data_IF_820681801309
#
_entry.id   IF_820681801309
#
_cell.length_a   1.000
_cell.length_b   1.000
_cell.length_c   1.000
_cell.angle_alpha   90.00
_cell.angle_beta   90.00
_cell.angle_gamma   90.00
#
_symmetry.space_group_name_H-M   'P 1'
#
loop_
_entity.id
_entity.type
_entity.pdbx_description
1 polymer ?
#
# COMPACT_ATOMS: atom_id res chain seq x y z
N UNK A 1 3.59 22.70 -14.33
CA UNK A 1 2.28 23.71 -14.45
C UNK A 1 1.33 23.11 -13.89
N UNK A 2 1.18 23.60 -12.59
CA UNK A 2 -0.33 23.02 -11.42
C UNK A 2 -0.03 21.43 -11.26
N UNK A 3 -0.50 20.82 -10.07
CA UNK A 3 -1.55 21.29 -9.31
C UNK A 3 -1.33 20.72 -7.78
N UNK A 4 -1.19 21.78 -7.44
CA UNK A 4 -1.68 21.97 -5.25
C UNK A 4 -2.67 20.96 -5.26
N UNK A 5 -2.39 20.40 -4.27
CA UNK A 5 -3.43 19.97 -3.23
C UNK A 5 -3.39 20.13 -1.73
N UNK A 6 -3.88 21.08 -1.25
CA UNK A 6 -3.56 21.57 0.33
C UNK A 6 -5.27 20.96 1.27
N UNK A 7 -4.46 20.18 2.37
CA UNK A 7 -5.69 19.58 3.50
C UNK A 7 -5.13 20.46 4.50
N UNK A 8 -6.04 21.14 5.22
CA UNK A 8 -5.89 22.04 6.52
C UNK A 8 -5.37 21.13 7.86
N UNK A 9 -4.64 20.92 8.46
CA UNK A 9 -4.21 20.90 9.76
C UNK A 9 -2.57 20.52 9.96
N UNK A 10 -1.71 20.51 9.64
CA UNK A 10 -0.63 21.03 9.71
C UNK A 10 0.25 21.50 8.07
N UNK A 11 1.31 22.21 7.95
CA UNK A 11 1.66 22.18 6.54
C UNK A 11 2.05 21.02 6.22
N UNK A 12 1.76 20.90 4.84
CA UNK A 12 2.41 19.38 4.30
C UNK A 12 3.63 20.24 3.19
N UNK A 13 4.64 20.35 3.91
CA UNK A 13 5.66 20.53 2.67
C UNK A 13 6.40 19.19 2.15
N UNK A 14 6.97 19.25 1.07
CA UNK A 14 7.90 18.29 0.56
C UNK A 14 9.58 18.73 0.71
N UNK A 15 10.47 18.16 1.52
CA UNK A 15 11.54 18.31 1.71
C UNK A 15 13.02 17.62 1.39
N UNK A 16 13.63 18.06 0.52
CA UNK A 16 14.72 16.66 0.23
C UNK A 16 15.41 16.21 1.26
N UNK A 17 15.46 16.72 2.73
CA UNK A 17 16.40 16.25 3.95
C UNK A 17 15.21 16.82 5.21
N UNK A 18 15.07 15.75 5.90
CA UNK A 18 14.59 16.01 7.18
C UNK A 18 15.09 16.20 8.69
N UNK A 19 16.51 16.21 8.13
CA UNK A 19 17.69 16.60 9.13
C UNK A 19 17.31 17.92 10.25
N UNK A 20 17.06 18.88 9.70
CA UNK A 20 16.79 20.30 10.60
C UNK A 20 15.03 19.96 11.21
N UNK A 21 14.11 19.15 10.64
CA UNK A 21 13.32 18.62 11.26
C UNK A 21 13.41 17.71 12.63
N UNK A 22 14.13 16.88 12.33
CA UNK A 22 14.56 15.89 13.42
C UNK A 22 15.06 16.16 15.02
N UNK A 23 14.24 15.24 15.86
CA UNK A 23 14.46 15.48 17.13
C UNK A 23 15.10 14.20 17.79
N UNK A 24 15.38 14.55 18.93
CA UNK A 24 16.20 13.40 19.31
C UNK A 24 15.05 12.21 19.96
N UNK A 25 13.48 12.88 20.44
CA UNK A 25 12.83 11.95 20.97
C UNK A 25 11.82 11.42 19.51
N UNK A 26 12.18 11.47 18.60
CA UNK A 26 11.43 10.51 17.32
C UNK A 26 12.13 9.14 17.38
N UNK A 27 10.93 8.66 16.81
CA UNK A 27 11.26 7.12 16.59
C UNK A 27 10.50 6.88 15.58
N UNK A 28 11.66 6.61 14.91
CA UNK A 28 11.60 5.86 13.19
C UNK A 28 10.76 4.66 13.00
N UNK A 29 9.80 4.22 12.22
CA UNK A 29 9.23 3.11 11.99
C UNK A 29 9.87 2.88 10.53
N UNK A 30 10.46 2.09 9.71
CA UNK A 30 10.60 1.79 8.72
C UNK A 30 9.09 0.45 7.75
N UNK A 31 8.70 0.52 7.61
CA UNK A 31 6.98 -0.13 6.51
C UNK A 31 7.61 -1.29 5.46
N UNK A 32 7.03 -2.38 5.58
CA UNK A 32 7.29 -2.85 4.58
C UNK A 32 6.28 -1.87 3.02
N UNK A 33 7.34 -2.63 1.74
CA UNK A 33 6.56 -1.68 0.74
C UNK A 33 5.79 -3.27 0.01
N UNK A 34 4.58 -2.91 -1.42
CA UNK A 34 4.49 -4.06 -2.09
C UNK A 34 5.54 -4.50 -2.86
N UNK A 35 6.95 -3.83 -3.23
CA UNK A 35 7.59 -4.63 -4.34
C UNK A 35 8.34 -6.08 -4.23
N UNK A 36 8.40 -6.62 -2.77
CA UNK A 36 8.41 -7.93 -2.59
C UNK A 36 7.28 -8.39 -2.81
N UNK A 37 5.88 -8.24 -2.42
CA UNK A 37 5.50 -9.28 -3.18
C UNK A 37 4.95 -9.43 -4.70
N UNK A 38 5.57 -8.55 -5.28
CA UNK A 38 5.36 -8.04 -6.74
C UNK A 38 6.36 -8.78 -7.39
N UNK A 39 7.76 -8.89 -6.60
CA UNK A 39 8.66 -10.15 -7.12
C UNK A 39 8.42 -11.17 -7.08
N UNK A 40 7.91 -11.88 -5.99
CA UNK A 40 7.51 -12.60 -5.57
C UNK A 40 5.81 -13.64 -6.56
N UNK A 41 5.49 -12.53 -6.72
CA UNK A 41 4.18 -12.36 -7.86
C UNK A 41 5.06 -13.00 -9.15
N UNK A 42 5.45 -11.97 -9.91
CA UNK A 42 6.52 -12.32 -10.71
C UNK A 42 7.61 -13.31 -10.99
N UNK A 43 8.03 -13.84 -9.95
CA UNK A 43 8.79 -15.07 -10.07
C UNK A 43 7.80 -16.49 -10.38
N UNK A 44 6.59 -16.23 -9.41
CA UNK A 44 5.67 -17.44 -9.64
C UNK A 44 4.88 -17.76 -11.15
N UNK A 45 5.14 -16.48 -11.82
CA UNK A 45 4.81 -16.31 -13.30
C UNK A 45 2.85 -15.80 -13.05
N UNK A 46 2.61 -15.41 -12.16
CA UNK A 46 1.70 -14.19 -12.12
C UNK A 46 1.82 -13.38 -12.78
N UNK A 47 0.72 -12.99 -13.97
CA UNK A 47 0.84 -11.16 -14.56
C UNK A 47 0.42 -10.28 -13.73
N UNK A 48 1.27 -9.03 -13.81
CA UNK A 48 0.59 -7.87 -12.77
C UNK A 48 0.65 -7.05 -14.00
N UNK A 49 -0.87 -6.40 -14.23
CA UNK A 49 -1.20 -5.83 -15.41
C UNK A 49 -0.41 -3.95 -15.12
N UNK A 50 -0.25 -3.45 -14.34
CA UNK A 50 -0.11 -2.05 -13.60
C UNK A 50 1.35 -1.66 -14.36
N UNK A 51 2.38 -3.00 -14.35
CA UNK A 51 3.58 -3.12 -14.91
C UNK A 51 3.59 -2.85 -16.41
N UNK A 52 2.58 -4.22 -17.07
CA UNK A 52 2.48 -3.71 -18.50
C UNK A 52 2.26 -2.28 -19.26
N UNK A 53 1.23 -1.60 -18.27
CA UNK A 53 0.98 -0.42 -18.50
C UNK A 53 1.53 0.35 -18.13
N UNK A 54 2.58 0.31 -17.24
CA UNK A 54 3.32 1.32 -16.60
C UNK A 54 2.53 1.82 -15.73
N UNK A 55 1.53 1.55 -15.43
CA UNK A 55 0.68 2.87 -14.04
C UNK A 55 1.20 2.27 -12.57
N UNK A 56 0.63 3.15 -11.82
CA UNK A 56 0.80 2.65 -10.47
C UNK A 56 -0.33 2.30 -9.87
N UNK A 57 -0.15 0.96 -9.29
CA UNK A 57 -1.18 0.10 -8.75
C UNK A 57 -2.66 1.24 -8.05
N UNK A 58 -3.52 0.71 -8.21
CA UNK A 58 -4.75 1.59 -7.36
C UNK A 58 -5.09 1.55 -6.53
N UNK A 59 -5.41 2.37 -5.29
CA UNK A 59 -5.51 1.82 -4.22
C UNK A 59 -6.65 2.89 -3.16
N UNK A 60 -7.29 1.78 -2.44
CA UNK A 60 -8.37 2.29 -1.97
C UNK A 60 -8.74 2.10 -0.58
N UNK A 61 -9.01 3.50 0.13
CA UNK A 61 -9.78 3.20 1.91
C UNK A 61 -10.56 2.63 1.88
N UNK A 62 -11.08 1.65 2.68
CA UNK A 62 -11.69 0.24 2.67
C UNK A 62 -12.49 0.68 4.11
N UNK A 63 -13.73 -0.03 3.79
CA UNK A 63 -15.05 -0.09 5.46
C UNK A 63 -14.03 -0.83 6.44
N UNK A 64 -12.98 -1.88 6.35
CA UNK A 64 -12.34 -2.31 6.90
C UNK A 64 -11.56 -1.46 8.22
N UNK A 65 -11.41 -2.11 9.00
CA UNK A 65 -11.33 -1.11 10.37
C UNK A 65 -9.63 -1.76 11.09
N UNK A 66 -8.50 -0.70 11.04
CA UNK A 66 -7.23 -1.20 12.06
C UNK A 66 -7.61 -1.32 12.73
N UNK A 67 -7.25 -2.37 13.53
CA UNK A 67 -7.62 -2.48 14.84
C UNK A 67 -6.57 -1.22 16.01
N UNK A 68 -7.62 -0.38 16.72
CA UNK A 68 -6.92 0.67 17.06
C UNK A 68 -6.22 0.73 18.54
N UNK A 69 -5.20 1.43 18.18
CA UNK A 69 -4.28 1.53 19.60
C UNK A 69 -4.27 2.98 20.12
N UNK A 70 -5.15 3.55 21.34
CA UNK A 70 -4.88 4.86 22.08
C UNK A 70 -5.67 5.85 20.97
N UNK A 71 -5.05 6.78 20.34
CA UNK A 71 -5.27 7.64 19.52
C UNK A 71 -5.80 7.20 18.03
N UNK A 72 -4.72 6.13 17.97
CA UNK A 72 -4.30 5.73 16.24
C UNK A 72 -5.72 5.11 15.84
N UNK A 73 -6.46 5.33 15.15
CA UNK A 73 -7.20 4.49 14.36
C UNK A 73 -7.45 5.14 12.76
N UNK A 74 -8.52 4.03 12.49
CA UNK A 74 -8.52 4.16 10.90
C UNK A 74 -8.36 3.60 9.76
N UNK A 75 -8.81 3.10 8.66
CA UNK A 75 -9.46 2.24 8.05
C UNK A 75 -8.32 1.62 8.05
N UNK A 76 -8.39 0.40 6.82
CA UNK A 76 -7.49 -0.25 6.16
C UNK A 76 -7.42 0.65 4.91
N UNK A 77 -6.11 0.42 4.09
CA UNK A 77 -6.31 0.75 2.86
C UNK A 77 -5.84 0.06 1.79
N UNK A 78 -6.32 -0.88 0.96
CA UNK A 78 -5.51 -1.94 0.06
C UNK A 78 -4.81 -1.41 -1.08
N UNK A 79 -4.48 -1.99 -2.00
CA UNK A 79 -3.75 -2.16 -3.15
C UNK A 79 -4.35 -3.22 -3.77
N UNK A 80 -5.55 -2.92 -5.14
CA UNK A 80 -5.68 -3.55 -6.25
C UNK A 80 -4.87 -3.73 -7.14
N UNK A 81 -4.71 -5.53 -7.73
CA UNK A 81 -4.55 -6.18 -8.54
C UNK A 81 -5.36 -6.88 -9.48
N UNK A 82 -5.30 -6.92 -10.79
CA UNK A 82 -6.25 -7.42 -11.77
C UNK A 82 -5.11 -8.36 -12.04
N UNK A 83 -5.65 -9.86 -11.07
CA UNK A 83 -5.06 -11.04 -11.48
C UNK A 83 -6.17 -12.20 -12.08
N UNK A 84 -5.67 -13.03 -12.87
CA UNK A 84 -5.96 -13.77 -13.85
C UNK A 84 -6.66 -15.25 -12.76
N UNK A 85 -7.81 -15.19 -12.89
CA UNK A 85 -8.71 -16.17 -12.27
C UNK A 85 -8.02 -17.78 -12.30
N UNK A 86 -7.41 -17.69 -13.34
CA UNK A 86 -6.52 -19.33 -12.76
C UNK A 86 -5.05 -19.03 -12.21
N UNK A 87 -4.82 -17.64 -12.09
CA UNK A 87 -3.70 -17.49 -11.16
C UNK A 87 -3.62 -17.26 -9.71
N UNK A 88 -5.02 -16.97 -9.20
CA UNK A 88 -5.15 -16.50 -7.92
C UNK A 88 -4.83 -17.00 -6.53
N UNK A 89 -5.04 -18.47 -6.89
CA UNK A 89 -4.46 -19.63 -5.43
C UNK A 89 -3.10 -19.27 -5.64
N UNK A 90 -2.48 -19.10 -6.65
CA UNK A 90 -1.01 -18.82 -6.82
C UNK A 90 -0.41 -18.04 -6.15
N UNK A 91 -1.67 -16.58 -6.76
CA UNK A 91 -1.04 -15.24 -6.34
C UNK A 91 -1.34 -15.27 -4.84
N UNK A 92 -2.30 -15.67 -4.43
CA UNK A 92 -2.12 -15.96 -2.56
C UNK A 92 -0.98 -17.15 -1.72
N UNK A 93 -1.18 -17.91 -2.36
CA UNK A 93 0.22 -18.99 -2.05
C UNK A 93 1.19 -18.38 -1.82
N UNK A 94 1.79 -17.37 -2.84
CA UNK A 94 3.27 -17.05 -2.76
C UNK A 94 3.33 -15.55 -2.01
N UNK A 95 2.02 -15.11 -2.06
CA UNK A 95 2.15 -13.52 -1.06
C UNK A 95 1.85 -14.14 0.37
N UNK A 96 1.72 -15.06 0.83
CA UNK A 96 1.59 -15.75 2.35
C UNK A 96 2.43 -16.01 2.95
N UNK A 97 3.49 -16.33 2.21
CA UNK A 97 4.80 -16.35 2.63
C UNK A 97 5.28 -15.79 3.07
N UNK A 98 5.04 -14.11 2.94
CA UNK A 98 5.80 -12.86 3.06
C UNK A 98 5.32 -12.38 4.59
N UNK A 99 5.62 -12.81 5.99
CA UNK A 99 4.63 -11.98 6.97
C UNK A 99 4.80 -10.59 7.47
N UNK A 100 6.24 -10.31 6.66
CA UNK A 100 6.71 -8.90 7.34
C UNK A 100 7.04 -7.97 5.55
N UNK A 101 6.36 -8.65 4.46
CA UNK A 101 6.32 -7.68 3.34
C UNK A 101 4.58 -8.20 2.68
N UNK A 102 3.81 -7.47 3.14
CA UNK A 102 2.63 -7.42 2.73
C UNK A 102 1.50 -8.51 3.03
N UNK A 103 2.01 -9.80 2.74
CA UNK A 103 1.42 -11.17 3.43
C UNK A 103 0.04 -11.59 2.46
N UNK A 104 -0.38 -12.37 2.39
CA UNK A 104 -1.27 -12.89 1.85
C UNK A 104 -2.90 -11.69 1.40
N UNK A 105 -3.54 -11.40 0.37
CA UNK A 105 -4.78 -10.75 0.41
C UNK A 105 -5.94 -10.88 1.65
N UNK A 106 -6.17 -9.24 1.54
CA UNK A 106 -7.10 -9.32 2.83
C UNK A 106 -8.31 -9.11 1.73
N UNK A 107 -8.76 -9.57 0.31
CA UNK A 107 -9.83 -10.03 -0.11
C UNK A 107 -9.60 -10.10 -2.02
N UNK A 108 -10.91 -11.10 -2.28
CA UNK A 108 -10.27 -11.74 -3.30
C UNK A 108 -12.43 -11.43 -4.17
N UNK A 109 -12.36 -10.60 -4.88
CA UNK A 109 -13.97 -10.77 -5.72
C UNK A 109 -14.35 -9.58 -5.10
N UNK A 110 -15.57 -9.24 -5.12
CA UNK A 110 -16.11 -8.33 -5.06
C UNK A 110 -16.15 -7.10 -4.50
N UNK A 111 -14.94 -5.60 -4.92
CA UNK A 111 -14.62 -4.62 -3.86
C UNK A 111 -16.03 -4.06 -2.94
N UNK A 112 -17.33 -4.27 -3.31
CA UNK A 112 -18.82 -4.00 -2.57
C UNK A 112 -18.46 -4.55 -0.95
N UNK A 113 -17.90 -5.62 -1.00
CA UNK A 113 -17.72 -6.52 0.59
C UNK A 113 -16.58 -5.49 1.28
N UNK A 114 -16.11 -4.81 1.01
CA UNK A 114 -14.83 -4.03 1.23
C UNK A 114 -14.97 -2.47 1.50
N UNK A 115 -16.12 -2.56 0.68
CA UNK A 115 -16.70 -1.00 0.75
C UNK A 115 -16.08 0.31 -0.18
N UNK A 116 -15.45 -0.24 -1.19
CA UNK A 116 -15.37 0.03 -2.77
C UNK A 116 -16.34 -0.32 -3.41
N UNK A 117 -17.15 1.15 -3.23
CA UNK A 117 -18.03 1.24 -4.29
C UNK A 117 -18.16 1.74 -5.77
N UNK A 118 -16.77 2.63 -6.17
CA UNK A 118 -16.09 2.66 -7.79
C UNK A 118 -14.62 2.40 -7.67
N UNK A 119 -14.26 1.12 -8.28
CA UNK A 119 -13.29 0.70 -8.26
C UNK A 119 -12.97 1.79 -9.47
N UNK A 120 -13.51 2.17 -10.29
CA UNK A 120 -12.49 2.81 -11.58
C UNK A 120 -12.06 4.39 -10.77
N UNK A 121 -12.72 4.67 -9.61
CA UNK A 121 -11.89 5.99 -9.36
C UNK A 121 -11.14 5.51 -7.73
N UNK A 122 -9.57 5.05 -7.94
CA UNK A 122 -8.98 4.79 -6.78
C UNK A 122 -9.06 6.10 -6.23
N UNK A 123 -8.52 6.13 -4.47
CA UNK A 123 -8.35 7.33 -3.81
C UNK A 123 -6.60 7.64 -3.60
N UNK A 124 -5.67 6.60 -4.37
CA UNK A 124 -3.97 6.81 -5.00
C UNK A 124 -4.01 5.95 -5.92
N UNK A 125 -3.54 6.50 -6.64
CA UNK A 125 -2.84 5.70 -7.98
C UNK A 125 -3.42 5.54 -9.54
N UNK A 126 -3.80 4.60 -9.79
CA UNK A 126 -4.43 4.72 -11.67
C UNK A 126 -5.12 3.82 -11.61
N UNK A 127 -6.24 3.95 -12.57
CA UNK A 127 -7.33 2.88 -12.38
C UNK A 127 -6.71 1.91 -13.54
N UNK A 128 -7.29 0.79 -12.79
CA UNK A 128 -7.04 -0.72 -13.71
C UNK A 128 -8.33 -1.13 -13.93
N UNK A 129 -9.19 -1.01 -15.35
CA UNK A 129 -10.46 -1.81 -15.96
C UNK A 129 -9.84 -3.16 -15.66
N UNK A 130 -10.68 -3.94 -15.23
CA UNK A 130 -10.50 -5.46 -15.10
C UNK A 130 -11.13 -5.77 -16.55
N UNK A 131 -10.11 -6.88 -17.44
CA UNK A 131 -10.53 -7.68 -18.25
C UNK A 131 -11.31 -9.13 -17.68
N UNK A 132 -12.15 -9.38 -18.80
CA UNK A 132 -13.07 -10.94 -18.83
C UNK A 132 -12.92 -11.80 -17.42
N UNK A 133 -11.15 -12.09 -18.13
CA UNK A 133 -10.82 -13.32 -17.31
C UNK A 133 -10.06 -13.37 -15.92
N UNK A 134 -10.27 -11.91 -15.37
CA UNK A 134 -9.97 -11.37 -13.97
C UNK A 134 -10.71 -11.36 -12.84
N UNK A 135 -10.00 -10.93 -11.95
CA UNK A 135 -10.37 -10.92 -10.64
C UNK A 135 -9.61 -10.14 -10.35
N UNK A 136 -10.38 -8.97 -9.19
CA UNK A 136 -9.34 -8.06 -8.47
C UNK A 136 -9.16 -8.66 -7.24
N UNK A 137 -7.51 -8.30 -6.79
CA UNK A 137 -6.95 -8.90 -5.61
C UNK A 137 -6.68 -8.18 -4.94
N UNK A 138 -7.07 -7.81 -3.45
CA UNK A 138 -6.43 -6.88 -2.67
C UNK A 138 -5.76 -6.93 -1.48
N UNK A 139 -4.32 -6.33 -1.45
CA UNK A 139 -4.10 -6.56 -0.16
C UNK A 139 -3.30 -5.59 1.04
N UNK A 140 -3.24 -5.47 1.53
CA UNK A 140 -2.85 -4.13 2.32
C UNK A 140 -1.85 -3.64 2.06
N UNK A 141 -2.36 -2.20 2.16
CA UNK A 141 -1.53 -1.07 1.40
C UNK A 141 -0.11 -0.30 2.58
N UNK A 142 0.98 -0.35 2.73
CA UNK A 142 1.47 0.64 2.96
C UNK A 142 1.01 2.33 3.19
N UNK A 143 -0.16 2.49 2.27
CA UNK A 143 -0.53 4.13 2.94
C UNK A 143 -1.55 4.06 3.97
N UNK A 144 -1.99 2.96 4.38
CA UNK A 144 -2.69 2.59 5.78
C UNK A 144 -2.21 3.26 6.49
N UNK A 145 -1.06 4.16 7.07
CA UNK A 145 -0.19 4.41 8.05
C UNK A 145 -0.66 6.23 7.74
N UNK A 146 -0.48 6.33 6.45
CA UNK A 146 -1.27 8.03 5.71
C UNK A 146 -2.88 8.16 6.33
N UNK A 147 -3.39 6.96 5.82
CA UNK A 147 -5.15 7.24 6.31
C UNK A 147 -5.26 7.61 7.85
N UNK A 148 -4.54 6.43 8.46
CA UNK A 148 -4.86 6.49 10.48
C UNK A 148 -4.19 8.00 10.81
N UNK A 149 -2.95 8.42 9.86
CA UNK A 149 -2.12 10.06 10.98
C UNK A 149 -3.19 10.98 10.13
N UNK A 150 -4.43 10.70 8.96
CA UNK A 150 -5.25 12.12 8.90
C UNK A 150 -6.54 11.86 9.92
N UNK A 151 -6.31 10.28 10.32
CA UNK A 151 -7.49 10.78 11.59
C UNK A 151 -6.48 10.70 13.41
N UNK A 152 -5.92 10.62 13.89
CA UNK A 152 -4.78 10.44 14.65
C UNK A 152 -4.62 11.71 14.77
N UNK A 153 -5.05 12.85 13.77
CA UNK A 153 -3.86 13.79 14.01
C UNK A 153 -2.83 14.12 15.25
N UNK A 154 -1.79 13.70 14.89
CA UNK A 154 -0.53 13.74 15.66
C UNK A 154 0.33 15.49 15.63
N UNK A 155 0.48 16.03 16.11
CA UNK A 155 1.64 16.69 16.49
C UNK A 155 2.25 17.28 15.45
N UNK A 156 3.04 16.13 14.79
CA UNK A 156 3.84 16.29 13.96
C UNK A 156 4.14 14.87 13.52
N UNK A 157 4.39 14.58 12.34
CA UNK A 157 4.44 13.34 11.66
C UNK A 157 5.59 13.46 10.33
N UNK A 158 6.10 12.53 10.52
CA UNK A 158 7.23 13.03 8.98
C UNK A 158 7.48 11.62 8.14
N UNK A 159 6.76 11.43 7.30
CA UNK A 159 6.48 10.32 6.30
C UNK A 159 7.35 10.83 4.88
N UNK A 160 7.82 9.06 3.72
CA UNK A 160 8.29 9.72 2.39
C UNK A 160 7.44 10.14 1.79
N UNK A 161 7.75 10.63 0.54
CA UNK A 161 6.64 10.95 -0.21
C UNK A 161 6.37 10.25 -1.27
N UNK A 162 5.21 9.76 -2.10
CA UNK A 162 4.91 8.74 -2.91
C UNK A 162 5.84 8.43 -3.57
N UNK A 163 6.31 7.15 -3.96
CA UNK A 163 7.46 7.30 -5.11
C UNK A 163 8.97 7.16 -4.36
N UNK A 164 9.07 7.60 -3.50
CA UNK A 164 10.65 8.11 -2.75
C UNK A 164 11.09 7.25 -1.25
N UNK A 165 11.19 5.99 -1.83
CA UNK A 165 10.99 4.85 -0.37
C UNK A 165 12.42 5.12 0.00
N UNK A 166 12.53 4.55 1.60
CA UNK A 166 13.86 4.37 2.08
C UNK A 166 14.40 2.83 1.35
N UNK A 167 15.24 2.93 0.88
CA UNK A 167 16.09 2.00 0.65
C UNK A 167 17.20 0.94 1.10
N UNK A 168 17.20 0.01 1.67
CA UNK A 168 17.46 -0.81 2.95
C UNK A 168 19.00 -1.49 1.92
N UNK A 169 19.45 -2.06 2.85
CA UNK A 169 20.99 -2.65 2.17
C UNK A 169 20.13 -4.45 2.63
N UNK A 170 19.16 -4.56 2.67
CA UNK A 170 18.20 -6.18 2.94
C UNK A 170 17.74 -6.30 1.61
N UNK A 171 17.93 -7.52 1.72
CA UNK A 171 17.10 -8.45 0.12
C UNK A 171 15.66 -9.04 1.17
N UNK A 172 15.01 -9.20 0.15
CA UNK A 172 14.21 -10.00 0.64
C UNK A 172 13.91 -11.58 1.10
N UNK A 173 15.10 -11.90 0.40
CA UNK A 173 15.18 -13.37 1.16
C UNK A 173 15.49 -13.33 2.37
N UNK A 174 16.47 -11.63 3.12
CA UNK A 174 16.88 -11.42 4.41
C UNK A 174 15.10 -11.51 5.17
N UNK A 175 14.23 -10.84 5.09
CA UNK A 175 13.12 -10.65 5.69
C UNK A 175 11.96 -12.09 5.92
N UNK A 176 12.19 -12.94 4.85
CA UNK A 176 11.60 -14.05 4.83
C UNK A 176 12.45 -14.88 5.42
N UNK A 177 13.36 -14.91 6.09
CA UNK A 177 14.48 -15.64 6.75
C UNK A 177 14.42 -15.03 8.18
N UNK A 178 13.47 -14.24 8.71
CA UNK A 178 13.48 -13.38 9.68
C UNK A 178 15.19 -12.79 10.18
N UNK A 179 15.79 -12.73 9.41
CA UNK A 179 17.22 -11.78 10.03
C UNK A 179 16.74 -10.57 9.90
#
# INVERSE_FOLDING_TARGET
>A
MKRSTCWELLQSSEVDSVRELWRDDFVAFLLGCSFSAEERLLAAGVRLRHLETGGNVPMFRTSLRCRPVGRFHGPVVVSMRAIRRSEVERAIAVTAELPFAHGAPLHVGDPAEIGITDPSTPDWGDPMPLEADEVPVFWACGVTPQAVLAEARPELAITHAPGYMFLTDLRVADLVAGR
#
